data_IF_438468729011
#
_entry.id   IF_438468729011
#
_cell.length_a   1.000
_cell.length_b   1.000
_cell.length_c   1.000
_cell.angle_alpha   90.00
_cell.angle_beta   90.00
_cell.angle_gamma   90.00
#
_symmetry.space_group_name_H-M   'P 1'
#
loop_
_entity.id
_entity.type
_entity.pdbx_description
1 polymer ?
#
# COMPACT_ATOMS: atom_id res chain seq x y z
N UNK A 1 -21.89 16.31 -1.80
CA UNK A 1 -21.51 17.67 -1.31
C UNK A 1 -19.72 17.56 -1.51
N UNK A 2 -19.61 18.66 -2.19
CA UNK A 2 -17.83 18.54 -2.94
C UNK A 2 -17.14 18.74 -1.71
N UNK A 3 -16.32 17.54 -1.95
CA UNK A 3 -15.18 17.09 -0.84
C UNK A 3 -14.39 17.85 -0.93
N UNK A 4 -12.88 18.17 -0.42
CA UNK A 4 -11.89 18.49 -0.98
C UNK A 4 -10.43 18.07 0.31
N UNK A 5 -9.78 17.01 -0.54
CA UNK A 5 -8.10 16.93 0.36
C UNK A 5 -7.29 18.01 0.16
N UNK A 6 -6.68 17.99 1.51
CA UNK A 6 -5.90 19.12 1.26
C UNK A 6 -4.48 18.28 1.89
N UNK A 7 -2.96 18.06 1.00
CA UNK A 7 -1.98 17.86 1.69
C UNK A 7 -1.04 18.67 2.11
N UNK A 8 -0.51 19.00 3.25
CA UNK A 8 0.38 19.69 3.69
C UNK A 8 1.46 18.82 3.75
N UNK A 9 3.06 19.04 3.44
CA UNK A 9 4.29 18.02 3.43
C UNK A 9 5.21 19.30 3.81
N UNK A 10 5.97 18.64 5.30
CA UNK A 10 6.97 19.13 5.69
C UNK A 10 7.90 18.48 6.07
N UNK A 11 9.53 19.04 6.15
CA UNK A 11 10.30 17.37 6.32
C UNK A 11 10.59 16.49 7.32
N UNK A 12 9.67 16.92 8.24
CA UNK A 12 9.57 16.22 9.32
C UNK A 12 7.95 15.25 9.06
N UNK A 13 7.23 15.71 8.52
CA UNK A 13 5.67 15.03 8.32
C UNK A 13 4.77 15.40 6.89
N UNK A 14 3.85 14.75 6.86
CA UNK A 14 3.27 14.60 6.00
C UNK A 14 1.61 14.69 6.65
N UNK A 15 1.12 15.97 6.77
CA UNK A 15 -0.35 15.68 7.23
C UNK A 15 -1.60 15.90 6.20
N UNK A 16 -2.84 15.14 6.20
CA UNK A 16 -3.61 15.48 5.44
C UNK A 16 -4.88 15.44 5.79
N UNK A 17 -6.02 16.66 5.15
CA UNK A 17 -6.90 16.89 5.89
C UNK A 17 -7.85 16.70 4.88
N UNK A 18 -9.13 16.04 5.02
CA UNK A 18 -10.45 15.77 3.84
C UNK A 18 -11.39 16.94 4.48
N UNK A 19 -11.35 18.04 3.90
CA UNK A 19 -12.59 19.12 4.33
C UNK A 19 -13.90 18.86 3.25
N UNK A 20 -14.96 19.08 4.24
CA UNK A 20 -16.59 19.27 3.72
C UNK A 20 -16.61 20.35 3.91
N UNK A 21 -17.62 20.72 2.49
CA UNK A 21 -17.69 22.24 3.30
C UNK A 21 -17.60 23.40 3.86
N UNK A 22 -16.08 23.25 4.15
CA UNK A 22 -15.06 24.37 5.15
C UNK A 22 -15.10 23.83 6.37
N UNK A 23 -15.59 22.67 6.85
CA UNK A 23 -15.68 21.48 7.56
C UNK A 23 -14.41 20.66 7.66
N UNK A 24 -13.35 20.98 8.49
CA UNK A 24 -12.62 19.31 8.61
C UNK A 24 -13.39 18.35 8.89
N UNK A 25 -12.88 16.77 7.95
CA UNK A 25 -13.86 15.96 8.81
C UNK A 25 -12.93 14.65 9.17
N UNK A 26 -11.71 15.18 8.44
CA UNK A 26 -10.95 13.68 8.82
C UNK A 26 -9.31 14.42 8.72
N UNK A 27 -8.22 13.86 9.30
CA UNK A 27 -7.11 14.63 9.64
C UNK A 27 -6.35 13.24 9.76
N UNK A 28 -5.42 12.97 9.32
CA UNK A 28 -4.10 12.57 9.14
C UNK A 28 -2.49 12.75 8.99
N UNK A 29 -2.03 12.03 9.91
CA UNK A 29 -0.62 12.82 10.03
C UNK A 29 0.43 11.35 10.01
N UNK A 30 1.40 11.66 9.07
CA UNK A 30 2.44 10.37 9.25
C UNK A 30 4.32 11.29 8.92
N UNK A 31 4.89 11.18 10.20
CA UNK A 31 5.96 11.10 10.60
C UNK A 31 6.99 10.73 9.80
N UNK A 32 7.86 11.43 9.19
CA UNK A 32 8.92 10.79 8.30
C UNK A 32 9.63 9.55 9.20
N UNK A 33 9.95 9.29 10.45
CA UNK A 33 10.43 8.32 11.11
C UNK A 33 9.44 7.03 11.62
N UNK A 34 8.35 7.27 11.13
CA UNK A 34 7.51 6.11 11.11
C UNK A 34 7.33 5.46 10.41
N UNK A 35 7.95 5.18 9.14
CA UNK A 35 7.49 4.66 8.06
C UNK A 35 7.99 3.19 8.14
N UNK A 36 7.57 1.89 8.69
CA UNK A 36 8.06 0.34 8.70
C UNK A 36 8.21 -0.19 6.83
N UNK A 37 8.91 -1.53 6.95
CA UNK A 37 9.77 -1.58 5.56
C UNK A 37 8.91 -3.02 5.55
N UNK A 38 7.69 -2.81 6.04
CA UNK A 38 6.63 -4.01 5.76
C UNK A 38 5.78 -3.51 4.16
N UNK A 39 5.73 -4.91 3.40
CA UNK A 39 4.75 -4.40 2.47
C UNK A 39 6.32 -4.32 1.27
N UNK A 40 7.40 -4.04 1.56
CA UNK A 40 8.24 -3.27 0.63
C UNK A 40 8.93 -4.66 -0.09
N UNK A 41 8.87 -4.41 -1.85
CA UNK A 41 9.64 -5.43 -2.10
C UNK A 41 10.74 -5.24 -2.81
N UNK A 42 12.02 -5.86 -3.02
CA UNK A 42 13.33 -5.98 -3.37
C UNK A 42 13.49 -7.14 -4.02
N UNK A 43 14.46 -6.98 -5.06
CA UNK A 43 15.37 -7.76 -5.44
C UNK A 43 16.48 -8.19 -4.63
N UNK A 44 16.50 -9.09 -3.63
CA UNK A 44 17.26 -9.50 -3.07
C UNK A 44 18.44 -10.72 -3.26
N UNK A 45 19.27 -10.57 -2.72
CA UNK A 45 20.91 -11.86 -2.93
C UNK A 45 20.85 -12.49 -1.98
N UNK A 46 20.74 -13.79 -2.13
CA UNK A 46 20.92 -15.02 -1.15
C UNK A 46 22.31 -14.55 -0.72
N UNK A 47 22.99 -14.28 0.47
CA UNK A 47 23.82 -14.41 1.44
C UNK A 47 24.32 -15.12 1.92
N UNK A 48 23.32 -16.38 2.65
CA UNK A 48 24.00 -17.33 3.14
C UNK A 48 22.79 -18.18 3.40
N UNK A 49 23.22 -19.77 2.89
CA UNK A 49 21.55 -20.67 3.49
C UNK A 49 22.06 -21.50 5.02
N UNK A 50 21.35 -21.44 5.78
CA UNK A 50 21.52 -22.30 7.17
C UNK A 50 20.75 -23.25 7.01
N UNK A 51 20.93 -24.46 7.05
CA UNK A 51 20.43 -25.79 6.16
C UNK A 51 19.78 -26.23 7.81
N UNK A 52 20.67 -26.00 9.04
CA UNK A 52 19.59 -26.44 10.43
C UNK A 52 19.20 -25.13 11.30
N UNK A 53 18.69 -24.39 10.56
CA UNK A 53 17.92 -23.28 10.90
C UNK A 53 16.51 -23.47 9.35
N UNK A 54 16.61 -24.09 8.66
CA UNK A 54 15.70 -24.50 7.70
C UNK A 54 16.22 -22.93 7.00
N UNK A 55 16.68 -21.89 6.67
CA UNK A 55 16.43 -20.45 6.83
C UNK A 55 17.50 -19.87 6.00
N UNK A 56 17.57 -19.15 5.29
CA UNK A 56 18.88 -17.90 4.81
C UNK A 56 18.53 -16.85 4.84
N UNK A 57 19.71 -15.95 5.05
CA UNK A 57 20.35 -14.79 4.96
C UNK A 57 20.20 -14.21 3.47
N UNK A 58 19.54 -12.72 3.33
CA UNK A 58 18.97 -12.22 2.10
C UNK A 58 19.57 -10.85 2.35
N UNK A 59 20.32 -10.34 1.49
CA UNK A 59 20.95 -9.38 1.18
C UNK A 59 19.88 -8.70 0.18
N UNK A 60 19.06 -7.56 1.09
CA UNK A 60 18.16 -6.80 0.34
C UNK A 60 18.72 -5.15 0.17
N UNK A 61 19.82 -4.49 0.98
CA UNK A 61 20.62 -3.00 0.92
C UNK A 61 20.02 -3.14 1.84
N UNK A 62 20.17 -3.26 2.72
CA UNK A 62 18.98 -2.83 4.36
C UNK A 62 20.79 -3.01 5.16
N UNK A 63 20.73 -2.25 6.35
CA UNK A 63 21.48 -1.98 7.12
C UNK A 63 21.86 -4.13 8.36
N UNK A 64 21.37 -4.36 8.41
CA UNK A 64 21.03 -5.74 8.59
C UNK A 64 20.65 -6.91 7.31
N UNK A 65 20.67 -7.89 7.55
CA UNK A 65 20.62 -8.70 6.22
C UNK A 65 19.41 -9.33 6.80
N UNK A 66 18.48 -9.54 5.73
CA UNK A 66 17.11 -9.80 6.12
C UNK A 66 16.84 -11.47 6.08
N UNK A 67 16.08 -11.89 7.01
CA UNK A 67 15.98 -13.37 6.81
C UNK A 67 14.27 -14.07 6.23
N UNK A 68 14.85 -15.15 5.51
CA UNK A 68 13.54 -15.51 5.07
C UNK A 68 14.33 -17.00 5.54
N UNK A 69 12.51 -17.84 5.83
CA UNK A 69 12.29 -18.85 5.92
C UNK A 69 12.30 -19.97 5.21
N UNK A 70 12.43 -21.39 5.33
CA UNK A 70 11.61 -22.12 4.41
C UNK A 70 10.38 -22.44 3.90
N UNK A 71 9.58 -21.59 5.38
CA UNK A 71 8.15 -22.26 5.28
C UNK A 71 7.42 -20.97 4.35
N UNK A 72 8.15 -20.06 3.87
CA UNK A 72 7.97 -18.05 3.05
C UNK A 72 8.60 -18.09 2.13
N UNK A 73 8.76 -19.27 1.81
CA UNK A 73 9.04 -19.78 -0.13
C UNK A 73 8.10 -20.28 -0.37
N UNK A 74 7.45 -20.22 -1.46
CA UNK A 74 6.20 -20.39 -1.98
C UNK A 74 6.10 -21.14 -3.04
N UNK A 75 7.31 -21.88 -3.31
CA UNK A 75 7.66 -22.97 -4.01
C UNK A 75 7.76 -24.29 -3.14
N UNK A 76 7.51 -23.81 -2.10
CA UNK A 76 8.10 -25.16 -1.23
C UNK A 76 6.67 -25.76 -0.51
N UNK A 77 5.74 -25.04 -0.42
CA UNK A 77 4.40 -24.91 0.18
C UNK A 77 4.21 -26.46 0.14
N UNK A 78 4.26 -27.24 -0.61
CA UNK A 78 3.60 -28.51 -0.85
C UNK A 78 4.80 -29.13 -0.78
N UNK A 79 5.96 -29.05 -0.82
CA UNK A 79 7.17 -30.43 -0.94
C UNK A 79 7.94 -30.58 -0.51
N UNK A 80 7.95 -29.68 0.94
CA UNK A 80 8.72 -29.84 2.20
C UNK A 80 10.22 -29.98 2.02
N UNK A 81 10.84 -29.50 1.19
CA UNK A 81 11.79 -29.81 0.76
C UNK A 81 12.82 -28.88 1.67
N UNK A 82 13.98 -29.36 2.23
CA UNK A 82 15.48 -28.50 2.91
C UNK A 82 15.62 -27.55 2.17
N UNK A 83 15.66 -26.08 3.11
CA UNK A 83 16.31 -24.98 2.38
C UNK A 83 17.18 -25.45 1.51
N UNK A 84 18.51 -25.84 1.78
CA UNK A 84 19.37 -26.09 1.05
C UNK A 84 19.39 -26.80 -0.35
N UNK A 85 18.26 -27.14 -1.17
CA UNK A 85 17.79 -27.82 -1.96
C UNK A 85 16.88 -26.77 -3.20
N UNK A 86 16.65 -26.02 -2.35
CA UNK A 86 15.62 -24.50 -3.19
C UNK A 86 16.78 -23.37 -2.96
N UNK A 87 17.30 -23.37 -2.58
CA UNK A 87 18.53 -22.09 -2.61
C UNK A 87 19.96 -22.19 -2.50
N UNK A 88 20.51 -21.29 -3.68
CA UNK A 88 22.13 -21.32 -3.41
C UNK A 88 22.62 -19.85 -3.27
N UNK A 89 23.48 -20.19 -2.70
CA UNK A 89 24.09 -18.72 -1.80
C UNK A 89 24.71 -17.79 -3.70
N UNK A 90 24.63 -16.31 -3.43
CA UNK A 90 24.59 -15.53 -4.33
C UNK A 90 23.12 -16.16 -5.70
N UNK A 91 22.41 -16.51 -5.52
CA UNK A 91 20.97 -16.41 -5.94
C UNK A 91 20.34 -14.61 -5.91
N UNK A 92 19.53 -14.46 -6.66
CA UNK A 92 19.08 -13.49 -6.83
C UNK A 92 17.74 -14.12 -6.42
N UNK A 93 16.50 -13.47 -5.42
CA UNK A 93 15.10 -13.67 -4.90
C UNK A 93 14.38 -12.46 -5.26
N UNK A 94 13.53 -12.37 -5.77
CA UNK A 94 12.32 -11.46 -5.23
C UNK A 94 11.90 -11.79 -3.56
N UNK A 95 11.51 -10.97 -2.90
CA UNK A 95 11.42 -11.05 -1.40
C UNK A 95 10.03 -9.62 -1.33
N UNK A 96 9.73 -9.95 -0.41
CA UNK A 96 8.57 -9.14 0.22
C UNK A 96 8.59 -8.91 1.68
N UNK A 97 9.09 -7.59 2.07
CA UNK A 97 8.78 -7.43 4.22
C UNK A 97 7.65 -7.75 4.32
N UNK A 98 7.51 -8.97 5.29
CA UNK A 98 6.71 -9.26 5.97
C UNK A 98 6.36 -9.00 7.39
N UNK A 99 7.59 -8.63 8.00
CA UNK A 99 7.93 -7.96 9.39
C UNK A 99 9.25 -7.18 9.48
N UNK A 100 9.00 -6.09 10.36
CA UNK A 100 10.08 -4.74 10.18
C UNK A 100 11.24 -5.59 11.02
N UNK A 101 12.50 -4.97 11.01
CA UNK A 101 13.16 -5.79 12.07
C UNK A 101 13.25 -5.27 13.44
N UNK A 102 13.56 -6.06 13.91
CA UNK A 102 13.52 -5.77 15.71
C UNK A 102 14.64 -6.51 16.36
N UNK A 103 15.20 -5.15 17.32
CA UNK A 103 16.44 -5.13 18.31
C UNK A 103 17.30 -5.83 17.38
N UNK A 104 18.39 -6.70 17.26
CA UNK A 104 19.26 -7.08 16.51
C UNK A 104 18.96 -7.81 15.08
N UNK A 105 17.55 -8.55 15.17
CA UNK A 105 17.23 -9.38 14.22
C UNK A 105 16.93 -8.40 12.98
N UNK A 106 17.32 -8.81 11.48
CA UNK A 106 16.99 -8.12 10.41
C UNK A 106 15.42 -8.34 9.81
N UNK A 107 15.17 -7.98 9.14
CA UNK A 107 13.51 -7.94 8.65
C UNK A 107 13.34 -9.53 8.39
N UNK A 108 11.97 -9.85 8.45
CA UNK A 108 11.21 -11.14 8.25
C UNK A 108 10.97 -11.01 6.46
N UNK A 109 11.80 -11.90 5.47
CA UNK A 109 11.33 -11.43 4.54
C UNK A 109 10.12 -13.13 4.20
N UNK A 110 9.36 -12.85 2.67
CA UNK A 110 8.63 -14.10 2.15
C UNK A 110 9.09 -13.84 0.76
N UNK A 111 8.53 -14.72 0.13
CA UNK A 111 8.67 -15.38 -1.74
C UNK A 111 7.23 -14.93 -2.02
N UNK A 112 6.38 -15.40 -1.35
CA UNK A 112 4.72 -15.17 -1.21
C UNK A 112 4.74 -13.75 -1.33
N UNK A 113 4.73 -12.64 -2.47
CA UNK A 113 4.35 -11.48 -2.94
C UNK A 113 2.72 -10.94 -2.52
N UNK A 114 2.33 -10.64 -2.31
CA UNK A 114 0.86 -9.83 -1.67
C UNK A 114 0.97 -8.07 -2.15
N UNK A 115 0.26 -8.08 -2.49
CA UNK A 115 -0.11 -6.54 -2.76
C UNK A 115 -1.62 -6.02 -2.64
N UNK A 116 -1.64 -4.96 -1.32
CA UNK A 116 -2.44 -4.38 -1.17
C UNK A 116 -3.15 -3.49 -1.82
N UNK A 117 -4.31 -3.11 -2.19
CA UNK A 117 -5.14 -2.28 -2.75
C UNK A 117 -6.28 -1.73 -1.71
N UNK A 118 -7.11 -0.84 -2.00
CA UNK A 118 -8.35 -0.60 -0.95
C UNK A 118 -9.02 -1.48 -0.79
N UNK A 119 -9.92 -1.98 -1.33
CA UNK A 119 -10.84 -3.06 -1.19
C UNK A 119 -10.41 -4.57 -1.70
N UNK A 120 -9.52 -4.85 -2.44
CA UNK A 120 -8.75 -6.12 -2.65
C UNK A 120 -7.48 -6.22 -2.06
N UNK A 121 -7.26 -7.56 -1.92
CA UNK A 121 -5.59 -7.95 -1.84
C UNK A 121 -5.31 -8.79 -2.84
N UNK A 122 -4.09 -8.29 -3.81
CA UNK A 122 -4.18 -9.27 -4.97
C UNK A 122 -2.76 -10.22 -4.40
N UNK A 123 -2.88 -12.08 -5.04
CA UNK A 123 -2.02 -12.41 -4.52
C UNK A 123 -1.47 -13.10 -6.18
N UNK A 124 -0.58 -12.57 -6.69
CA UNK A 124 0.12 -13.07 -8.16
C UNK A 124 0.33 -14.48 -8.11
N UNK A 125 0.80 -15.80 -7.28
CA UNK A 125 0.95 -16.48 -7.27
C UNK A 125 -0.11 -17.88 -6.35
N UNK A 126 -1.05 -17.25 -5.98
CA UNK A 126 -2.60 -17.65 -5.33
C UNK A 126 -3.34 -17.92 -5.65
N UNK A 127 -4.20 -18.52 -6.90
CA UNK A 127 -5.66 -17.81 -7.64
C UNK A 127 -6.55 -18.04 -6.94
N UNK A 128 -6.60 -18.26 -5.62
CA UNK A 128 -7.64 -18.68 -4.49
C UNK A 128 -8.21 -16.65 -4.61
N UNK A 129 -9.54 -17.27 -4.27
CA UNK A 129 -10.38 -15.91 -3.72
C UNK A 129 -11.10 -16.36 -2.72
N UNK A 130 -9.84 -15.25 -2.01
CA UNK A 130 -10.29 -15.46 -0.48
C UNK A 130 -11.31 -14.25 -0.22
N UNK A 131 -12.06 -14.34 1.35
CA UNK A 131 -12.91 -12.93 1.40
C UNK A 131 -12.65 -12.52 3.17
N UNK A 132 -12.60 -11.64 3.55
CA UNK A 132 -12.03 -11.49 4.70
C UNK A 132 -13.24 -11.95 5.89
N UNK A 133 -12.50 -12.73 6.93
CA UNK A 133 -13.03 -13.30 7.99
C UNK A 133 -14.32 -12.43 8.78
N UNK A 134 -13.77 -10.95 8.88
CA UNK A 134 -14.94 -9.92 9.26
C UNK A 134 -16.25 -9.95 8.66
N UNK A 135 -16.47 -10.18 7.25
CA UNK A 135 -17.95 -10.68 6.51
C UNK A 135 -18.23 -11.97 7.13
N UNK A 136 -19.03 -11.91 7.97
CA UNK A 136 -19.72 -12.85 8.55
C UNK A 136 -20.90 -13.35 8.03
N UNK A 137 -21.69 -12.69 7.36
CA UNK A 137 -22.89 -13.48 6.35
C UNK A 137 -22.40 -14.48 5.24
N UNK A 138 -22.83 -15.42 5.27
CA UNK A 138 -22.08 -16.69 4.39
C UNK A 138 -22.42 -16.53 2.77
N UNK A 139 -24.34 -15.95 3.01
CA UNK A 139 -24.74 -15.72 1.50
C UNK A 139 -23.94 -14.42 1.26
N UNK A 140 -23.38 -13.44 1.60
CA UNK A 140 -22.56 -12.19 1.61
C UNK A 140 -21.65 -12.59 0.94
N UNK A 141 -20.74 -13.86 1.66
CA UNK A 141 -19.68 -14.20 0.91
C UNK A 141 -19.60 -14.71 -0.49
N UNK A 142 -20.71 -15.93 -0.18
CA UNK A 142 -20.76 -16.42 -2.17
C UNK A 142 -21.08 -15.23 -2.90
N UNK A 143 -21.73 -14.77 -2.54
CA UNK A 143 -22.41 -13.49 -3.80
C UNK A 143 -20.95 -12.82 -4.00
N UNK A 144 -20.13 -12.25 -3.16
CA UNK A 144 -19.22 -11.03 -3.01
C UNK A 144 -18.14 -11.80 -4.22
N UNK A 145 -17.89 -13.44 -3.59
CA UNK A 145 -16.99 -14.25 -4.49
C UNK A 145 -17.43 -14.26 -6.00
N UNK A 146 -18.75 -14.29 -5.93
CA UNK A 146 -18.80 -14.48 -7.64
C UNK A 146 -18.73 -13.09 -8.26
N UNK A 147 -19.86 -11.94 -7.80
CA UNK A 147 -18.92 -10.64 -8.18
C UNK A 147 -18.11 -10.41 -8.49
N UNK A 148 -16.49 -10.78 -7.71
CA UNK A 148 -15.47 -10.61 -8.10
C UNK A 148 -15.17 -11.39 -9.67
N UNK A 149 -15.56 -12.65 -9.42
CA UNK A 149 -15.10 -13.41 -10.47
C UNK A 149 -16.00 -12.97 -12.23
N UNK A 150 -17.11 -12.31 -12.14
CA UNK A 150 -17.59 -11.84 -12.77
C UNK A 150 -16.78 -10.38 -13.75
N UNK A 151 -16.44 -9.99 -12.63
CA UNK A 151 -15.11 -8.68 -13.12
C UNK A 151 -13.97 -8.96 -13.56
N UNK A 152 -13.05 -10.47 -13.30
CA UNK A 152 -12.12 -10.81 -13.79
C UNK A 152 -12.17 -11.46 -14.93
N UNK A 153 -10.83 -10.98 -15.55
CA UNK A 153 -10.29 -11.13 -16.92
C UNK A 153 -10.30 -12.97 -17.36
N UNK A 154 -11.13 -13.33 -17.74
CA UNK A 154 -10.49 -14.52 -17.71
C UNK A 154 -8.64 -15.10 -17.87
N UNK A 155 -7.94 -14.08 -18.08
CA UNK A 155 -6.45 -14.41 -17.91
C UNK A 155 -5.68 -14.40 -16.76
N UNK A 156 -6.80 -13.95 -16.13
CA UNK A 156 -6.44 -13.65 -15.01
C UNK A 156 -5.58 -15.36 -14.01
N UNK A 157 -4.55 -14.80 -13.59
CA UNK A 157 -3.44 -16.01 -13.02
C UNK A 157 -3.67 -15.70 -11.53
N UNK A 158 -3.62 -14.94 -11.15
CA UNK A 158 -3.52 -14.38 -9.39
C UNK A 158 -4.74 -14.34 -8.84
N UNK A 159 -5.13 -14.51 -7.21
CA UNK A 159 -6.20 -14.74 -6.68
C UNK A 159 -6.37 -13.36 -6.04
N UNK A 160 -7.45 -13.41 -5.46
CA UNK A 160 -7.54 -12.15 -4.63
C UNK A 160 -8.49 -12.18 -3.59
N UNK A 161 -8.24 -11.05 -2.14
CA UNK A 161 -8.90 -11.35 -0.99
C UNK A 161 -9.80 -9.88 -1.03
N UNK A 162 -10.76 -10.08 -1.09
CA UNK A 162 -11.62 -9.10 -0.59
C UNK A 162 -12.09 -8.82 0.54
N UNK A 163 -11.32 -7.12 1.16
CA UNK A 163 -11.57 -6.77 2.14
C UNK A 163 -13.12 -6.47 2.65
N UNK A 164 -12.94 -5.70 4.12
CA UNK A 164 -14.23 -5.66 4.76
C UNK A 164 -15.09 -4.83 3.88
N UNK A 165 -14.08 -3.78 3.28
CA UNK A 165 -14.66 -1.93 3.17
C UNK A 165 -15.35 -2.92 1.44
N UNK A 166 -14.91 -3.92 0.84
CA UNK A 166 -15.49 -4.47 -0.69
C UNK A 166 -16.87 -4.84 -0.50
N UNK A 167 -17.36 -4.82 0.68
CA UNK A 167 -18.76 -5.32 0.86
C UNK A 167 -19.72 -4.03 0.39
N UNK A 168 -19.62 -3.09 0.62
CA UNK A 168 -19.98 -1.61 0.20
C UNK A 168 -19.88 -0.80 -0.81
N UNK A 169 -18.68 -1.44 -1.50
CA UNK A 169 -18.39 -0.62 -2.58
C UNK A 169 -19.47 -0.92 -3.67
N UNK A 170 -19.22 -0.66 -4.70
CA UNK A 170 -19.63 -0.01 -5.92
C UNK A 170 -18.80 -0.68 -6.85
N UNK A 171 -19.86 -1.29 -8.03
CA UNK A 171 -18.58 -2.10 -9.11
C UNK A 171 -17.55 -1.28 -9.89
N UNK A 172 -17.74 -0.40 -9.92
CA UNK A 172 -16.90 0.37 -10.15
C UNK A 172 -15.30 1.03 -9.82
N UNK A 173 -15.58 1.21 -8.31
CA UNK A 173 -14.42 1.02 -7.33
C UNK A 173 -13.49 -0.36 -7.38
N UNK A 174 -14.37 -1.62 -7.46
CA UNK A 174 -13.55 -2.50 -7.82
C UNK A 174 -13.44 -2.83 -8.40
N UNK A 175 -13.41 -2.40 -10.32
CA UNK A 175 -12.61 -2.21 -11.27
C UNK A 175 -11.56 -1.48 -10.83
N UNK A 176 -11.62 -0.27 -10.66
CA UNK A 176 -10.35 0.61 -10.39
C UNK A 176 -9.52 0.21 -9.25
N UNK A 177 -9.76 -0.41 -8.71
CA UNK A 177 -8.68 -1.46 -7.66
C UNK A 177 -8.31 -2.77 -8.35
N UNK A 178 -9.13 -3.17 -8.98
CA UNK A 178 -8.68 -4.67 -9.53
C UNK A 178 -7.57 -3.68 -10.84
N UNK A 179 -7.93 -3.31 -11.34
CA UNK A 179 -6.81 -2.27 -12.23
C UNK A 179 -5.56 -1.75 -11.85
N UNK A 180 -5.49 -1.35 -10.31
CA UNK A 180 -4.62 -0.90 -9.50
C UNK A 180 -3.49 -1.71 -9.87
N UNK A 181 -4.41 -3.04 -9.04
CA UNK A 181 -3.35 -3.75 -8.79
C UNK A 181 -2.42 -4.59 -9.38
N UNK A 182 -3.29 -5.09 -10.44
CA UNK A 182 -3.23 -5.53 -11.90
C UNK A 182 -1.80 -5.06 -12.62
N UNK A 183 -2.10 -3.45 -12.34
CA UNK A 183 -1.20 -2.61 -13.40
C UNK A 183 0.31 -2.43 -12.44
N UNK A 184 -0.15 -1.87 -10.87
CA UNK A 184 1.23 -2.43 -10.35
C UNK A 184 1.88 -3.74 -10.18
N UNK A 185 1.43 -4.85 -10.17
CA UNK A 185 1.85 -6.11 -10.32
C UNK A 185 2.88 -6.26 -11.82
N UNK A 186 2.23 -6.09 -12.96
CA UNK A 186 2.69 -5.92 -14.44
C UNK A 186 4.09 -5.25 -14.49
N UNK A 187 3.47 -3.95 -13.83
CA UNK A 187 5.41 -2.95 -13.59
C UNK A 187 6.25 -3.85 -12.56
N UNK A 188 6.01 -4.12 -11.66
CA UNK A 188 6.69 -4.77 -10.70
C UNK A 188 7.39 -5.97 -11.38
N UNK A 189 6.23 -6.65 -11.86
CA UNK A 189 7.29 -7.91 -12.65
C UNK A 189 8.30 -7.71 -13.78
N UNK A 190 7.54 -6.75 -14.43
CA UNK A 190 8.52 -6.14 -15.74
C UNK A 190 9.86 -5.39 -15.31
N UNK A 191 9.91 -4.78 -14.25
CA UNK A 191 11.17 -4.47 -13.07
C UNK A 191 12.16 -5.51 -13.03
N UNK A 192 11.70 -6.58 -12.54
CA UNK A 192 12.47 -7.53 -11.81
C UNK A 192 13.26 -7.94 -12.72
N UNK A 193 12.27 -8.79 -14.15
CA UNK A 193 13.03 -9.10 -14.98
C UNK A 193 14.78 -9.01 -15.60
N UNK A 194 14.85 -7.75 -14.77
CA UNK A 194 15.98 -6.73 -15.14
C UNK A 194 16.84 -6.52 -13.90
N UNK A 195 16.11 -6.48 -12.95
CA UNK A 195 17.26 -5.58 -11.76
C UNK A 195 18.06 -6.58 -10.79
N UNK A 196 19.08 -5.92 -10.76
CA UNK A 196 20.38 -6.06 -9.91
C UNK A 196 20.46 -6.61 -8.90
N UNK A 197 20.42 -7.53 -7.95
CA UNK A 197 20.63 -7.60 -6.43
C UNK A 197 21.69 -7.05 -5.77
N UNK A 198 21.40 -6.40 -5.14
CA UNK A 198 20.37 -5.92 -4.46
C UNK A 198 19.61 -4.51 -4.67
N UNK A 199 18.31 -4.85 -5.02
CA UNK A 199 17.78 -3.69 -5.54
C UNK A 199 15.85 -3.35 -4.78
N UNK A 200 15.60 -2.47 -4.55
CA UNK A 200 14.12 -2.05 -4.57
C UNK A 200 13.37 -2.09 -5.26
N UNK A 201 12.27 -2.80 -5.38
CA UNK A 201 11.63 -2.79 -6.52
C UNK A 201 9.57 -1.76 -6.54
N UNK A 202 9.48 -2.14 -5.07
CA UNK A 202 8.54 -1.29 -4.51
C UNK A 202 8.89 -1.15 -3.17
N UNK A 203 8.07 0.36 -3.18
CA UNK A 203 8.08 0.78 -1.24
C UNK A 203 7.00 0.95 -1.50
N UNK A 204 6.51 0.65 -0.37
CA UNK A 204 5.03 1.11 -0.04
C UNK A 204 4.29 2.21 0.18
N UNK A 205 3.04 2.87 -0.22
CA UNK A 205 2.94 3.66 -0.28
C UNK A 205 2.99 4.86 0.50
N UNK A 206 3.41 6.40 0.52
CA UNK A 206 3.00 7.34 1.21
C UNK A 206 1.96 7.68 1.82
N UNK A 207 1.73 8.40 3.18
CA UNK A 207 0.59 8.81 3.46
C UNK A 207 0.10 9.67 1.94
N UNK A 208 0.76 10.82 1.18
CA UNK A 208 0.09 11.40 0.23
C UNK A 208 -0.81 9.80 -0.87
N UNK A 209 -0.07 9.37 -1.33
CA UNK A 209 -0.49 8.01 -2.31
C UNK A 209 -1.57 6.91 -1.43
N UNK A 210 -1.36 6.56 -0.40
CA UNK A 210 -2.42 6.18 -0.05
C UNK A 210 -4.26 6.71 0.07
N UNK A 211 -3.86 7.95 0.86
CA UNK A 211 -4.82 9.40 0.51
C UNK A 211 -5.68 9.32 -0.95
N UNK A 212 -4.96 9.44 -1.99
CA UNK A 212 -5.10 9.14 -2.91
C UNK A 212 -5.79 7.88 -3.73
N UNK A 213 -5.53 6.95 -3.25
CA UNK A 213 -5.80 5.58 -3.81
C UNK A 213 -7.38 5.56 -2.83
N UNK A 214 -6.92 5.43 -1.48
CA UNK A 214 -8.34 5.47 -0.48
C UNK A 214 -9.62 6.14 -0.13
N UNK A 215 -9.08 7.08 -0.19
CA UNK A 215 -9.85 8.72 -0.10
C UNK A 215 -10.66 9.29 -1.44
N UNK A 216 -9.97 9.08 -2.44
CA UNK A 216 -10.37 10.14 -3.39
C UNK A 216 -11.33 9.94 -3.97
N UNK A 217 -12.51 9.37 -3.99
CA UNK A 217 -13.59 9.32 -4.61
C UNK A 217 -14.66 10.44 -6.05
N UNK A 218 -15.83 9.51 -6.24
CA UNK A 218 -16.97 10.74 -7.75
C UNK A 218 -17.00 12.17 -6.50
N UNK A 219 -17.20 11.56 -5.01
CA UNK A 219 -17.14 13.03 -3.92
C UNK A 219 -16.14 14.57 -4.11
N UNK A 220 -15.04 13.48 -3.94
CA UNK A 220 -13.87 14.65 -4.45
C UNK A 220 -13.60 15.35 -5.79
N UNK A 221 -13.93 16.74 -5.30
CA UNK A 221 -13.55 17.67 -6.12
C UNK A 221 -12.05 17.99 -6.91
N UNK A 222 -11.12 18.45 -5.77
CA UNK A 222 -9.77 18.51 -5.69
C UNK A 222 -8.94 18.22 -4.64
N UNK A 223 -8.05 17.46 -5.13
CA UNK A 223 -6.42 17.57 -3.97
C UNK A 223 -5.32 18.45 -4.18
N UNK A 224 -5.56 18.93 -3.06
CA UNK A 224 -4.36 20.24 -3.39
C UNK A 224 -3.33 19.80 -2.55
N UNK A 225 -2.18 20.02 -3.11
CA UNK A 225 -0.97 19.75 -2.57
C UNK A 225 -0.01 20.84 -2.24
N UNK A 226 0.65 21.18 -1.39
CA UNK A 226 1.57 22.33 -1.14
C UNK A 226 3.51 22.60 -1.26
N UNK A 227 3.73 21.06 -2.16
CA UNK A 227 5.19 20.94 -2.12
C UNK A 227 4.66 20.23 -3.83
N UNK A 228 5.73 21.36 -4.12
CA UNK A 228 5.89 20.86 -5.72
C UNK A 228 6.18 19.68 -6.35
N UNK A 229 7.02 19.27 -5.49
CA UNK A 229 7.82 18.01 -5.72
C UNK A 229 6.81 16.79 -5.17
N UNK A 230 6.11 16.61 -4.02
CA UNK A 230 5.46 15.99 -4.00
C UNK A 230 3.81 15.69 -5.21
N UNK A 231 3.91 16.87 -5.43
CA UNK A 231 2.58 17.37 -6.80
C UNK A 231 2.79 16.58 -7.71
N UNK A 232 4.45 16.53 -8.28
CA UNK A 232 4.42 15.93 -9.25
C UNK A 232 5.14 14.33 -8.98
N UNK A 233 5.53 13.75 -7.77
CA UNK A 233 5.37 12.19 -7.64
C UNK A 233 3.91 11.80 -7.26
N UNK A 234 2.65 12.74 -7.23
CA UNK A 234 1.81 12.47 -7.31
C UNK A 234 0.85 12.32 -8.40
N UNK A 235 1.13 13.03 -9.28
CA UNK A 235 0.49 13.39 -10.85
C UNK A 235 1.05 11.92 -10.85
N UNK A 236 2.41 11.30 -11.45
CA UNK A 236 3.22 10.93 -11.83
C UNK A 236 2.78 9.11 -11.63
N UNK A 237 2.30 9.12 -9.99
CA UNK A 237 1.81 8.15 -9.65
C UNK A 237 0.09 7.56 -9.90
N UNK A 238 -0.21 8.91 -9.96
CA UNK A 238 -1.71 9.10 -10.62
C UNK A 238 -1.84 8.61 -12.32
N UNK A 239 -0.97 9.03 -12.96
CA UNK A 239 -0.73 8.62 -14.10
C UNK A 239 -0.06 7.50 -14.73
N UNK A 240 0.51 6.53 -13.68
CA UNK A 240 0.81 5.58 -13.39
C UNK A 240 -0.48 4.42 -12.98
N UNK A 241 -1.53 4.77 -12.26
CA UNK A 241 -2.22 4.05 -11.49
C UNK A 241 -3.30 4.21 -11.54
N UNK A 242 -4.15 5.45 -11.48
CA UNK A 242 -4.93 6.11 -11.23
C UNK A 242 -5.44 7.30 -12.29
N UNK A 243 -5.69 6.84 -13.79
CA UNK A 243 -5.23 7.85 -14.81
C UNK A 243 -6.90 9.00 -14.39
N UNK A 244 -7.97 8.74 -14.15
CA UNK A 244 -8.60 9.66 -13.99
C UNK A 244 -8.65 10.07 -12.90
N UNK A 245 -7.71 10.23 -12.21
CA UNK A 245 -7.34 11.26 -11.14
C UNK A 245 -6.73 12.37 -11.14
N UNK A 246 -5.59 11.89 -11.61
CA UNK A 246 -4.77 13.68 -12.46
C UNK A 246 -5.60 14.60 -13.01
N UNK A 247 -6.24 14.83 -13.41
CA UNK A 247 -7.13 15.81 -13.45
C UNK A 247 -7.21 16.98 -12.19
N UNK A 248 -7.57 16.30 -11.30
CA UNK A 248 -7.66 16.64 -9.87
C UNK A 248 -6.81 17.09 -8.74
N UNK A 249 -5.85 16.45 -9.19
CA UNK A 249 -3.88 16.86 -8.55
C UNK A 249 -3.81 18.09 -8.35
N UNK A 250 -3.71 19.27 -8.00
CA UNK A 250 -3.55 20.50 -8.02
C UNK A 250 -2.03 20.95 -7.24
N UNK A 251 -1.33 21.62 -7.49
CA UNK A 251 -0.45 22.17 -6.81
C UNK A 251 -0.88 23.82 -6.45
N UNK A 252 -0.84 23.89 -4.95
CA UNK A 252 -0.97 24.91 -4.29
C UNK A 252 0.11 25.69 -4.23
N UNK A 253 0.25 27.14 -4.36
CA UNK A 253 1.52 27.84 -4.51
C UNK A 253 1.12 29.35 -4.21
N UNK A 254 -0.18 29.35 -3.05
CA UNK A 254 0.20 31.10 -2.21
C UNK A 254 0.53 30.87 -1.18
N UNK A 255 0.67 32.32 -1.01
CA UNK A 255 1.72 32.95 -0.36
C UNK A 255 0.96 32.68 1.37
N UNK A 256 0.37 32.31 2.02
CA UNK A 256 -0.87 31.56 2.82
C UNK A 256 -0.59 29.60 3.61
N UNK A 257 -0.44 29.85 3.93
CA UNK A 257 -0.02 28.63 4.33
C UNK A 257 -1.60 27.69 4.11
N UNK A 258 -1.84 26.41 3.28
CA UNK A 258 -2.57 25.52 2.94
C UNK A 258 -3.51 25.70 4.00
N UNK A 259 -2.99 24.86 5.24
CA UNK A 259 -3.96 24.90 6.61
C UNK A 259 -4.41 25.45 6.51
N UNK A 260 -3.52 26.68 6.70
CA UNK A 260 -4.35 28.04 7.31
C UNK A 260 -5.45 28.59 6.25
N UNK A 261 -5.38 28.49 5.49
CA UNK A 261 -6.33 29.05 4.52
C UNK A 261 -7.67 28.81 4.87
N UNK A 262 -7.51 26.90 5.18
CA UNK A 262 -8.77 26.75 5.28
C UNK A 262 -8.95 26.32 6.76
N UNK A 263 -7.97 26.82 7.53
CA UNK A 263 -8.60 26.48 8.98
C UNK A 263 -8.20 25.06 9.73
N UNK A 264 -7.74 25.04 9.37
CA UNK A 264 -7.37 23.50 9.50
C UNK A 264 -6.35 23.42 10.82
N UNK A 265 -5.40 24.48 11.02
CA UNK A 265 -4.68 24.39 12.25
C UNK A 265 -5.84 25.06 13.04
N UNK A 266 -6.22 25.78 12.90
CA UNK A 266 -7.60 25.71 14.40
C UNK A 266 -8.47 24.56 14.53
N UNK A 267 -8.76 23.80 13.76
CA UNK A 267 -9.20 22.61 14.39
C UNK A 267 -8.39 21.45 14.67
N UNK A 268 -6.85 21.43 14.22
CA UNK A 268 -5.75 20.50 14.84
C UNK A 268 -5.53 21.54 16.40
N UNK A 269 -5.33 22.68 16.87
CA UNK A 269 -5.35 23.19 18.29
C UNK A 269 -6.46 22.50 19.15
N UNK A 270 -7.45 22.88 18.48
CA UNK A 270 -9.12 22.38 18.90
C UNK A 270 -9.04 21.03 19.52
N UNK A 271 -8.67 19.83 18.64
CA UNK A 271 -8.87 18.48 18.51
C UNK A 271 -7.78 17.88 19.79
N UNK A 272 -6.30 19.07 19.85
CA UNK A 272 -5.35 18.93 20.62
C UNK A 272 -5.94 19.16 22.37
N UNK A 273 -7.05 19.85 22.22
CA UNK A 273 -7.58 20.26 23.55
C UNK A 273 -8.01 19.86 24.51
N UNK A 274 -8.00 19.57 25.69
CA UNK A 274 -8.68 18.71 26.66
C UNK A 274 -10.30 18.73 26.68
N UNK A 275 -10.64 20.08 26.42
CA UNK A 275 -12.03 20.07 26.52
C UNK A 275 -12.71 21.04 25.33
N UNK A 276 -12.93 20.21 24.06
CA UNK A 276 -13.78 20.64 23.07
C UNK A 276 -15.36 21.10 23.39
N UNK A 277 -15.69 22.33 23.37
CA UNK A 277 -16.88 22.98 23.18
C UNK A 277 -18.34 22.65 22.65
N UNK A 278 -19.19 21.89 22.65
CA UNK A 278 -19.89 21.28 21.40
C UNK A 278 -20.81 22.95 21.05
N UNK A 279 -21.62 22.57 19.86
CA UNK A 279 -22.22 23.67 19.46
C UNK A 279 -23.31 24.61 19.99
N UNK A 280 -23.58 23.41 20.83
CA UNK A 280 -25.08 24.14 22.11
C UNK A 280 -24.32 23.99 23.62
N UNK A 281 -23.20 24.33 24.11
CA UNK A 281 -22.65 24.92 24.72
C UNK A 281 -22.48 23.11 25.82
#
# INVERSE_FOLDING_TARGET
MSEEILINVTPRETRVAAVASGVVQELLVERSSGRGLVGNIYMGRVARVLPGMQSAFIDVGLERAAFLHVADIWENKEQAKPIEKILAEGQPILVQVVKDPIGSKGARLSTQVSLAGRLLVYLPHDPHIGISQRIEDEGGRAQQRDRLKELLPADEKGGFILRTLAEAASEEELRSDLGYLRNLWSTLRDRSQGAKAPQILYQDLSLAQRVLRDMVGAETSRVLVDSRENHQKLTAFAQGYMPQLVGRIEHYSGERPLFELYNVEDEIERALSRRVDLKSG
#
